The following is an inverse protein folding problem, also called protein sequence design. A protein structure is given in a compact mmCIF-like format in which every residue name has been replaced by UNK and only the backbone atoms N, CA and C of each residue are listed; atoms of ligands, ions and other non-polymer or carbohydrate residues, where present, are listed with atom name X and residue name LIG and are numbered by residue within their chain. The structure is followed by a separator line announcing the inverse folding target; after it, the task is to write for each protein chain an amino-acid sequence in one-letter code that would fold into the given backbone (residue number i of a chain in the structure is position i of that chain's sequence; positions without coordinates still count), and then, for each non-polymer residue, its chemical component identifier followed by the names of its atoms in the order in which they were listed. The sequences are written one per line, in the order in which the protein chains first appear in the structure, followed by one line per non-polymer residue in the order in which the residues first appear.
data_IF_405271280194
#
_entry.id   IF_405271280194
#
_cell.length_a   1.000
_cell.length_b   1.000
_cell.length_c   1.000
_cell.angle_alpha   90.00
_cell.angle_beta   90.00
_cell.angle_gamma   90.00
#
_symmetry.space_group_name_H-M   'P 1'
#
loop_
_entity.id
_entity.type
_entity.pdbx_description
1 polymer ?
#
# COMPACT_ATOMS: atom_id res chain seq x y z
N UNK A 1 -18.14 -29.93 -19.25
CA UNK A 1 -16.99 -29.48 -18.76
C UNK A 1 -17.05 -27.77 -19.16
N UNK A 2 -17.32 -27.41 -19.87
CA UNK A 2 -17.37 -25.81 -20.14
C UNK A 2 -17.92 -24.81 -18.87
N UNK A 3 -18.97 -25.70 -18.47
CA UNK A 3 -20.11 -25.24 -17.11
C UNK A 3 -19.20 -25.48 -15.51
N UNK A 4 -18.57 -26.36 -15.69
CA UNK A 4 -17.45 -26.97 -14.66
C UNK A 4 -16.68 -26.07 -14.63
N UNK A 5 -15.78 -25.73 -15.96
CA UNK A 5 -14.99 -24.50 -15.49
C UNK A 5 -14.95 -23.21 -15.37
N UNK A 6 -16.85 -22.87 -16.12
CA UNK A 6 -17.14 -21.54 -15.21
C UNK A 6 -17.45 -21.41 -14.09
N UNK A 7 -18.22 -22.70 -13.67
CA UNK A 7 -18.24 -22.65 -11.87
C UNK A 7 -16.83 -22.40 -11.07
N UNK A 8 -15.67 -23.47 -11.80
CA UNK A 8 -14.15 -23.04 -10.56
C UNK A 8 -13.94 -21.63 -10.93
N UNK A 9 -14.39 -20.76 -12.07
CA UNK A 9 -13.50 -19.71 -11.88
C UNK A 9 -14.43 -18.62 -11.51
N UNK A 10 -15.33 -18.90 -10.89
CA UNK A 10 -16.68 -17.84 -10.35
C UNK A 10 -16.08 -17.94 -8.92
N UNK A 11 -16.30 -19.63 -8.63
CA UNK A 11 -15.59 -19.75 -6.55
C UNK A 11 -14.41 -19.16 -6.79
N UNK A 12 -13.30 -19.28 -7.19
CA UNK A 12 -12.07 -19.18 -7.46
C UNK A 12 -11.56 -17.30 -6.98
N UNK A 13 -12.86 -16.38 -7.78
CA UNK A 13 -13.07 -15.62 -8.06
C UNK A 13 -13.54 -14.73 -6.54
N UNK A 14 -14.43 -15.30 -6.27
CA UNK A 14 -14.83 -15.19 -5.08
C UNK A 14 -14.53 -15.24 -3.89
N UNK A 15 -13.61 -16.21 -3.50
CA UNK A 15 -12.58 -16.83 -2.81
C UNK A 15 -11.80 -15.38 -2.74
N UNK A 16 -10.77 -14.98 -3.96
CA UNK A 16 -10.01 -14.39 -4.21
C UNK A 16 -10.41 -12.44 -3.63
N UNK A 17 -11.62 -11.87 -3.91
CA UNK A 17 -12.33 -11.25 -3.09
C UNK A 17 -12.70 -11.29 -1.82
N UNK A 18 -12.57 -11.97 -1.35
CA UNK A 18 -13.35 -12.34 0.39
C UNK A 18 -11.44 -12.18 1.13
N UNK A 19 -10.59 -12.77 0.25
CA UNK A 19 -9.28 -12.69 0.84
C UNK A 19 -8.85 -11.80 0.52
N UNK A 20 -8.71 -10.94 -0.41
CA UNK A 20 -8.58 -8.79 -0.97
C UNK A 20 -9.37 -8.31 0.52
N UNK A 21 -10.27 -8.24 1.24
CA UNK A 21 -11.57 -7.51 1.83
C UNK A 21 -10.56 -7.91 3.50
N UNK A 22 -10.30 -9.54 3.74
CA UNK A 22 -9.57 -9.42 4.98
C UNK A 22 -8.27 -8.65 4.98
N UNK A 23 -7.24 -8.51 3.82
CA UNK A 23 -5.94 -7.81 4.38
C UNK A 23 -6.37 -6.27 3.92
N UNK A 24 -7.86 -5.91 3.41
CA UNK A 24 -8.35 -4.43 3.41
C UNK A 24 -8.53 -4.25 5.25
N UNK A 25 -9.06 -4.94 5.71
CA UNK A 25 -9.80 -4.79 6.74
C UNK A 25 -8.25 -4.78 7.67
N UNK A 26 -7.69 -5.94 8.17
CA UNK A 26 -6.09 -6.01 8.80
C UNK A 26 -5.26 -4.56 8.62
N UNK A 27 -5.00 -4.15 7.42
CA UNK A 27 -4.81 -2.69 7.32
C UNK A 27 -5.47 -1.60 8.02
N UNK A 28 -6.52 -1.83 7.66
CA UNK A 28 -7.39 -0.74 8.68
C UNK A 28 -7.16 -0.39 9.80
N UNK A 29 -7.49 -2.17 10.48
CA UNK A 29 -7.34 -2.02 11.75
C UNK A 29 -6.28 -1.83 12.52
N UNK A 30 -4.76 -1.84 12.14
CA UNK A 30 -3.77 -1.55 12.31
C UNK A 30 -3.63 -0.04 12.22
N UNK A 31 -4.20 0.34 10.99
CA UNK A 31 -3.77 1.93 11.02
C UNK A 31 -4.64 2.53 12.19
N UNK A 32 -5.83 2.16 12.22
CA UNK A 32 -6.59 2.96 13.43
C UNK A 32 -6.03 2.86 14.85
N UNK A 33 -5.09 1.36 15.09
CA UNK A 33 -4.32 1.19 16.43
C UNK A 33 -3.68 2.18 16.73
N UNK A 34 -2.61 2.33 15.64
CA UNK A 34 -1.58 3.06 15.41
C UNK A 34 -2.13 5.12 15.45
N UNK A 35 -2.84 5.02 15.01
CA UNK A 35 -3.73 6.39 15.16
C UNK A 35 -4.24 6.96 16.00
N UNK A 36 -4.46 6.22 16.82
CA UNK A 36 -4.82 6.32 18.53
C UNK A 36 -3.38 6.69 19.07
N UNK A 37 -2.40 6.27 19.33
CA UNK A 37 -1.25 6.46 19.52
C UNK A 37 -0.70 8.41 19.11
N UNK A 38 -0.69 8.04 18.04
CA UNK A 38 0.20 9.76 17.27
C UNK A 38 -0.44 9.72 15.93
N UNK A 39 0.11 10.85 14.83
CA UNK A 39 -0.13 10.74 13.42
C UNK A 39 1.09 9.75 13.00
N UNK A 40 0.17 8.82 11.93
CA UNK A 40 0.99 8.04 11.41
C UNK A 40 1.92 8.15 9.97
N UNK A 41 2.95 8.43 10.00
CA UNK A 41 3.68 8.24 8.96
C UNK A 41 3.80 6.69 8.14
N UNK A 42 3.75 6.78 6.70
CA UNK A 42 3.09 5.97 5.86
C UNK A 42 4.96 5.94 4.85
N UNK A 43 5.68 4.59 5.13
CA UNK A 43 6.75 4.43 4.09
C UNK A 43 6.55 3.07 2.88
N UNK A 44 6.37 3.36 1.79
CA UNK A 44 6.60 2.29 1.12
C UNK A 44 7.64 2.30 0.30
N UNK A 45 7.80 1.22 -0.64
CA UNK A 45 9.16 0.85 -1.45
C UNK A 45 8.57 1.33 -2.67
N UNK A 46 9.02 2.91 -3.05
CA UNK A 46 8.44 3.56 -4.30
C UNK A 46 8.80 3.09 -5.85
N UNK A 47 9.85 2.14 -5.81
CA UNK A 47 10.75 1.65 -7.21
C UNK A 47 10.31 0.31 -7.43
N UNK A 48 9.08 -0.63 -6.47
CA UNK A 48 8.99 -1.88 -6.69
C UNK A 48 7.18 -2.12 -6.36
N UNK A 49 6.05 -1.86 -6.94
CA UNK A 49 4.70 -2.03 -6.67
C UNK A 49 4.79 -3.32 -6.56
N UNK A 50 5.88 -4.56 -6.59
CA UNK A 50 5.82 -5.73 -6.69
C UNK A 50 6.01 -5.77 -5.18
N UNK A 51 6.95 -5.04 -4.21
CA UNK A 51 7.78 -5.65 -3.20
C UNK A 51 6.75 -5.89 -1.72
N UNK A 52 5.31 -5.12 -1.88
CA UNK A 52 4.27 -5.61 -1.15
C UNK A 52 4.74 -5.36 0.65
N UNK A 53 6.02 -4.33 0.58
CA UNK A 53 6.22 -4.09 1.81
C UNK A 53 5.95 -3.16 2.15
N UNK A 54 5.11 -2.71 3.31
CA UNK A 54 5.00 -1.52 4.05
C UNK A 54 4.97 -1.05 5.17
N UNK A 55 5.46 0.12 5.68
CA UNK A 55 5.50 0.29 7.14
C UNK A 55 4.45 1.30 7.62
N UNK A 56 3.91 1.54 8.91
CA UNK A 56 3.24 2.29 9.46
C UNK A 56 3.96 2.79 10.61
N UNK A 57 4.34 4.07 11.00
CA UNK A 57 4.79 4.38 12.26
C UNK A 57 4.19 5.61 12.63
N UNK A 58 4.10 5.46 13.72
CA UNK A 58 3.03 6.22 15.03
C UNK A 58 4.41 7.30 15.80
N UNK A 59 4.53 8.53 14.85
CA UNK A 59 5.45 9.48 15.15
C UNK A 59 4.69 10.42 16.54
N UNK A 60 5.05 10.45 17.52
CA UNK A 60 4.48 12.05 18.33
C UNK A 60 5.34 13.53 17.91
N UNK A 61 5.00 14.15 18.81
CA UNK A 61 4.72 15.76 18.43
C UNK A 61 6.60 16.11 18.45
N UNK A 62 7.14 15.32 19.28
CA UNK A 62 8.51 15.48 19.93
C UNK A 62 9.57 14.60 18.65
N UNK A 63 8.71 13.45 17.75
CA UNK A 63 9.71 12.93 16.64
C UNK A 63 9.67 11.38 17.47
N UNK A 64 9.50 11.27 18.54
CA UNK A 64 9.60 10.03 19.50
C UNK A 64 8.57 8.74 18.17
N UNK A 65 9.20 7.70 18.27
CA UNK A 65 8.31 6.87 17.44
C UNK A 65 7.34 5.85 18.61
N UNK A 66 6.46 5.99 18.49
CA UNK A 66 5.38 5.70 19.73
C UNK A 66 5.38 4.34 19.26
N UNK A 67 5.00 3.49 18.19
CA UNK A 67 5.02 2.29 17.62
C UNK A 67 5.02 2.49 15.83
N UNK A 68 6.19 1.15 15.61
CA UNK A 68 6.28 0.86 14.38
C UNK A 68 5.27 -0.48 13.75
N UNK A 69 4.89 -0.79 12.99
CA UNK A 69 4.21 -1.71 12.31
C UNK A 69 4.94 -1.93 10.89
N UNK A 70 5.58 -3.38 10.70
CA UNK A 70 5.63 -3.73 9.23
C UNK A 70 5.12 -4.54 8.60
N UNK A 71 4.29 -4.65 7.34
CA UNK A 71 3.98 -5.32 6.24
C UNK A 71 5.24 -6.23 5.37
N UNK A 72 5.44 -6.97 5.33
CA UNK A 72 6.34 -7.34 4.41
C UNK A 72 5.21 -9.09 3.18
N UNK A 73 5.57 -8.67 1.85
CA UNK A 73 4.82 -9.40 1.21
C UNK A 73 3.52 -9.48 0.43
N UNK A 74 2.92 -10.14 -0.64
CA UNK A 74 2.14 -9.37 -1.53
C UNK A 74 1.07 -10.23 -1.35
N UNK A 75 0.93 -11.36 -0.71
CA UNK A 75 0.11 -12.16 -0.20
C UNK A 75 -0.80 -12.71 0.94
N UNK A 76 -1.68 -12.77 0.80
CA UNK A 76 -3.32 -12.70 1.31
C UNK A 76 -2.71 -13.28 2.97
N UNK A 77 -1.32 -14.05 3.07
CA UNK A 77 -1.19 -13.96 4.17
C UNK A 77 0.15 -13.51 5.03
N UNK A 78 0.47 -12.19 4.35
CA UNK A 78 0.79 -10.76 4.77
C UNK A 78 0.16 -10.23 6.13
N UNK A 79 0.55 -10.11 7.04
CA UNK A 79 0.32 -9.45 8.40
C UNK A 79 1.40 -8.27 8.87
N UNK A 80 0.63 -7.28 9.49
CA UNK A 80 1.63 -6.49 9.88
C UNK A 80 1.82 -6.93 11.55
N UNK A 81 3.45 -6.43 11.50
CA UNK A 81 4.50 -7.35 12.40
C UNK A 81 5.37 -5.91 13.20
N UNK A 82 4.97 -5.62 14.48
CA UNK A 82 5.88 -4.48 15.21
C UNK A 82 7.37 -4.57 15.38
N UNK A 83 7.70 -3.72 14.71
CA UNK A 83 9.47 -3.39 14.82
C UNK A 83 9.61 -2.74 16.47
N UNK A 84 9.54 -4.03 17.35
CA UNK A 84 10.43 -3.06 18.82
C UNK A 84 11.24 -2.50 18.43
N UNK A 85 12.63 -2.62 17.80
CA UNK A 85 13.40 -2.06 17.56
C UNK A 85 12.83 -0.71 17.57
N UNK A 86 12.14 -0.21 16.87
CA UNK A 86 12.14 1.19 17.08
C UNK A 86 11.07 2.04 17.81
N UNK A 87 10.93 1.17 18.78
CA UNK A 87 9.66 2.10 20.01
C UNK A 87 10.74 3.11 20.68
N UNK A 88 10.18 4.16 21.20
CA UNK A 88 10.75 5.26 21.77
C UNK A 88 12.00 5.99 21.04
N UNK A 89 12.69 5.28 19.54
CA UNK A 89 13.70 6.06 19.08
C UNK A 89 12.90 7.33 18.96
N UNK A 90 13.63 8.44 18.21
CA UNK A 90 13.29 9.37 17.52
C UNK A 90 13.76 8.94 16.25
N UNK A 91 12.36 9.14 15.28
CA UNK A 91 12.65 9.24 13.85
C UNK A 91 13.61 9.57 12.63
N UNK A 92 14.16 10.70 13.35
CA UNK A 92 14.99 11.92 12.45
C UNK A 92 16.44 11.06 12.90
N UNK A 93 16.65 10.89 14.20
CA UNK A 93 17.99 10.29 14.24
C UNK A 93 18.32 8.87 13.45
N UNK A 94 17.14 7.93 13.77
CA UNK A 94 17.07 6.44 12.81
C UNK A 94 17.80 6.69 11.63
N UNK A 95 16.93 7.79 11.34
CA UNK A 95 16.82 7.89 9.16
C UNK A 95 18.26 8.95 9.30
N UNK A 96 18.98 9.03 10.08
CA UNK A 96 20.52 9.59 9.94
C UNK A 96 21.71 8.98 10.27
N UNK A 97 20.93 7.94 11.02
CA UNK A 97 21.88 6.39 11.84
C UNK A 97 21.97 5.68 10.20
N UNK A 98 22.92 5.43 9.81
CA UNK A 98 23.77 4.52 9.42
C UNK A 98 23.69 3.09 9.86
N UNK A 99 24.25 2.91 11.03
CA UNK A 99 24.36 2.01 12.06
C UNK A 99 23.23 1.16 12.34
N UNK A 100 22.01 2.27 12.64
CA UNK A 100 20.69 1.91 12.87
C UNK A 100 20.07 1.08 11.78
N UNK A 101 20.32 2.14 10.63
CA UNK A 101 19.23 1.54 9.27
C UNK A 101 19.81 0.74 8.48
N UNK A 102 21.54 0.12 8.92
CA UNK A 102 22.00 -1.22 8.62
C UNK A 102 21.61 -2.41 9.56
N UNK A 103 20.72 -2.46 10.35
CA UNK A 103 20.36 -3.72 11.29
C UNK A 103 18.98 -4.28 9.91
N UNK A 104 18.78 -3.41 9.55
CA UNK A 104 17.26 -3.79 8.71
C UNK A 104 17.78 -4.59 7.10
N UNK A 105 17.03 -4.87 6.54
CA UNK A 105 16.65 -4.91 4.98
C UNK A 105 17.05 -4.48 4.07
N UNK A 106 17.31 -4.47 3.28
CA UNK A 106 17.07 -3.13 1.99
C UNK A 106 15.82 -2.61 2.12
N UNK A 107 14.73 -3.53 1.55
CA UNK A 107 13.24 -3.06 1.86
C UNK A 107 12.82 -2.27 2.78
N UNK A 108 12.88 -3.08 4.01
CA UNK A 108 12.95 -2.01 5.43
C UNK A 108 13.31 -0.63 5.31
N UNK A 109 14.62 -0.37 4.99
CA UNK A 109 15.24 0.67 4.73
C UNK A 109 14.76 1.65 3.82
N UNK A 110 14.28 1.20 2.93
CA UNK A 110 13.55 2.04 2.22
C UNK A 110 12.17 2.51 2.20
N UNK A 111 11.81 1.88 3.08
CA UNK A 111 10.27 2.00 3.60
C UNK A 111 10.59 3.36 5.01
N UNK A 112 11.12 2.71 5.22
CA UNK A 112 11.53 3.75 6.33
C UNK A 112 11.77 5.10 5.96
N UNK A 113 12.38 5.13 5.10
CA UNK A 113 13.25 6.12 4.79
C UNK A 113 12.34 7.17 3.86
N UNK A 114 11.45 6.33 3.11
CA UNK A 114 10.31 7.09 2.75
C UNK A 114 9.19 7.29 3.93
N UNK A 115 8.71 6.87 5.10
CA UNK A 115 8.15 7.18 5.83
C UNK A 115 8.34 8.45 6.54
N UNK A 116 9.86 8.29 6.81
CA UNK A 116 10.91 9.60 7.21
C UNK A 116 10.29 10.90 6.38
N UNK A 117 10.45 10.81 4.92
CA UNK A 117 10.20 11.79 4.04
C UNK A 117 8.58 12.10 3.96
N UNK A 118 7.79 11.04 4.06
CA UNK A 118 6.53 11.80 4.15
C UNK A 118 5.73 12.43 5.93
N UNK A 119 6.70 12.09 6.90
CA UNK A 119 6.92 12.80 8.33
C UNK A 119 7.19 14.49 7.97
N UNK A 120 8.60 14.35 7.33
CA UNK A 120 9.32 15.78 7.50
C UNK A 120 8.09 16.45 6.35
N UNK A 121 7.72 16.20 6.01
CA UNK A 121 6.75 16.83 4.71
C UNK A 121 5.63 16.81 5.26
N UNK A 122 4.65 16.16 5.99
CA UNK A 122 3.71 16.29 7.19
C UNK A 122 4.23 17.65 8.06
N UNK A 123 5.15 18.07 8.46
CA UNK A 123 5.80 18.65 9.27
C UNK A 123 5.99 19.98 9.18
N UNK A 124 6.54 20.20 7.70
CA UNK A 124 6.64 21.14 6.61
C UNK A 124 5.00 21.84 6.16
N UNK A 125 4.62 21.24 6.48
CA UNK A 125 3.06 21.54 5.91
C UNK A 125 3.06 21.70 4.07
N UNK A 126 3.84 20.74 3.91
CA UNK A 126 4.53 20.53 2.11
C UNK A 126 3.58 19.80 2.04
N UNK A 127 2.94 18.65 2.51
CA UNK A 127 1.39 17.89 1.90
C UNK A 127 0.63 18.70 1.59
N UNK A 128 0.14 18.45 -0.12
CA UNK A 128 -0.86 18.90 -0.51
C UNK A 128 -2.17 17.92 0.11
N UNK A 129 -3.53 18.10 0.66
CA UNK A 129 -4.83 17.50 0.77
C UNK A 129 -4.64 15.91 -0.54
N UNK A 130 -4.05 16.74 -1.91
CA UNK A 130 -4.08 15.59 -2.98
C UNK A 130 -2.68 14.45 -2.60
N UNK A 131 -2.00 14.79 -1.71
CA UNK A 131 -0.67 13.94 -1.68
C UNK A 131 -1.33 12.56 -0.60
N UNK A 132 -2.33 13.04 0.45
CA UNK A 132 -3.25 11.87 1.02
C UNK A 132 -4.39 10.79 -0.02
N UNK A 133 -4.19 11.43 -1.03
CA UNK A 133 -5.23 10.57 -1.95
C UNK A 133 -4.82 9.20 -2.37
N UNK A 134 -4.12 8.83 -1.41
CA UNK A 134 -4.27 6.58 -1.86
C UNK A 134 -5.17 5.91 -1.97
N UNK A 135 -6.16 6.83 -2.73
CA UNK A 135 -7.24 6.14 -3.89
C UNK A 135 -6.02 5.92 -4.55
N UNK A 136 -5.43 4.28 -5.26
CA UNK A 136 -5.57 4.42 -6.32
C UNK A 136 -6.33 4.16 -7.14
N UNK A 137 -6.71 5.20 -8.03
CA UNK A 137 -7.31 5.62 -9.53
C UNK A 137 -7.38 3.81 -9.92
N UNK A 138 -8.43 2.99 -9.74
CA UNK A 138 -8.26 2.38 -10.49
C UNK A 138 -8.40 2.69 -11.61
N UNK A 139 -8.94 3.26 -12.26
CA UNK A 139 -9.53 3.54 -13.28
C UNK A 139 -8.31 4.67 -14.34
N UNK A 140 -7.08 4.86 -13.72
CA UNK A 140 -5.64 4.69 -13.91
C UNK A 140 -4.56 3.87 -14.50
N UNK A 141 -5.01 2.40 -13.70
CA UNK A 141 -4.36 1.68 -14.23
C UNK A 141 -4.22 1.09 -15.18
N UNK A 142 -3.28 0.80 -16.21
CA UNK A 142 -2.64 0.48 -17.61
C UNK A 142 -3.67 -0.55 -18.35
N UNK A 143 -3.98 -1.70 -17.14
CA UNK A 143 -4.96 -2.74 -17.48
C UNK A 143 -6.45 -2.23 -18.10
N UNK A 144 -6.93 -1.36 -17.00
CA UNK A 144 -8.09 -1.05 -17.23
C UNK A 144 -8.35 -0.16 -18.45
N UNK A 145 -7.13 0.88 -18.30
CA UNK A 145 -7.26 1.37 -20.13
C UNK A 145 -6.88 1.07 -20.82
N UNK A 146 -6.48 0.06 -21.43
CA UNK A 146 -6.77 -1.44 -22.33
C UNK A 146 -7.65 -1.80 -22.60
N UNK A 147 -8.70 -2.39 -21.44
CA UNK A 147 -9.91 -3.09 -21.32
C UNK A 147 -10.89 -2.19 -22.02
N UNK A 148 -10.88 -1.02 -21.54
CA UNK A 148 -11.53 0.23 -22.27
C UNK A 148 -11.26 0.27 -23.77
N UNK A 149 -9.73 0.49 -23.91
CA UNK A 149 -9.64 0.79 -25.41
C UNK A 149 -10.13 -0.68 -25.93
N UNK A 150 -10.18 -2.12 -26.14
CA UNK A 150 -10.57 -2.80 -26.72
C UNK A 150 -12.10 -3.24 -26.36
N UNK A 151 -12.99 -2.65 -25.47
CA UNK A 151 -13.86 -2.33 -25.55
C UNK A 151 -14.56 -1.46 -26.43
N UNK A 152 -14.09 -0.18 -26.50
CA UNK A 152 -14.50 0.82 -27.68
C UNK A 152 -14.18 0.34 -29.20
N UNK A 153 -12.76 -0.75 -29.54
CA UNK A 153 -12.96 -1.18 -30.53
C UNK A 153 -13.95 -1.88 -30.74
N UNK A 154 -14.07 -2.77 -29.83
CA UNK A 154 -15.42 -3.69 -30.65
C UNK A 154 -16.09 -3.39 -30.67
N UNK A 155 -16.99 -2.74 -29.99
CA UNK A 155 -18.30 -1.52 -30.03
C UNK A 155 -18.50 -0.76 -31.25
N UNK A 156 -17.35 0.00 -31.87
CA UNK A 156 -17.27 1.05 -33.04
C UNK A 156 -17.45 -0.19 -33.94
N UNK A 157 -16.57 -1.66 -34.13
CA UNK A 157 -16.46 -2.88 -35.41
C UNK A 157 -18.07 -3.29 -35.96
N UNK A 158 -18.77 -3.55 -34.39
CA UNK A 158 -20.23 -3.89 -33.97
C UNK A 158 -20.88 -2.96 -35.10
N UNK A 159 -21.26 -1.29 -34.60
CA UNK A 159 -21.60 -0.31 -35.19
C UNK A 159 -21.69 -0.37 -36.58
N UNK A 160 -20.52 -0.54 -37.20
CA UNK A 160 -20.08 -0.29 -38.68
C UNK A 160 -20.58 -1.19 -38.93
N UNK A 161 -20.97 -2.34 -38.40
CA UNK A 161 -21.54 -3.94 -39.09
C UNK A 161 -23.02 -3.89 -39.74
N UNK A 162 -23.44 -2.69 -38.93
CA UNK A 162 -25.01 -2.57 -39.17
C UNK A 162 -25.69 -1.78 -40.04
N UNK A 163 -24.41 -0.82 -40.82
CA UNK A 163 -24.37 -0.03 -41.36
C UNK A 163 -24.08 0.11 -42.81
N UNK A 164 -23.81 -1.47 -43.06
CA UNK A 164 -24.08 -2.11 -44.76
C UNK A 164 -24.41 -3.38 -44.66
#
# INVERSE_FOLDING_TARGET
MLIYFGIILVVAFLIQGLLGLKQIKDFSTTFHQLRLLAPVAIGKNPKKFQSGTLILIAVKEDGSIAEARMMKGITIFAKFKELKSLRGENIAEVAASFEQLKQFDKLTRVCFLDAYKNYVNYKANKLRPHDFDSTVKIWSLPMVEKIKATYYKVVSRLKNKEMN
#
